data_IF_237517728039
#
_entry.id   IF_237517728039
#
_cell.length_a   1.000
_cell.length_b   1.000
_cell.length_c   1.000
_cell.angle_alpha   90.00
_cell.angle_beta   90.00
_cell.angle_gamma   90.00
#
_symmetry.space_group_name_H-M   'P 1'
#
loop_
_entity.id
_entity.type
_entity.pdbx_description
1 polymer ?
#
# COMPACT_ATOMS: atom_id res chain seq x y z
N UNK A 1 0.37 -10.78 -0.94
CA UNK A 1 0.42 -9.33 -1.99
C UNK A 1 -0.48 -8.58 -1.41
N UNK A 2 -0.06 -7.29 -1.70
CA UNK A 2 -1.60 -6.14 -0.92
C UNK A 2 -2.14 -5.48 -2.74
N UNK A 3 -3.31 -5.82 -2.51
CA UNK A 3 -4.12 -4.85 -3.29
C UNK A 3 -4.83 -3.65 -3.05
N UNK A 4 -3.70 -2.58 -3.89
CA UNK A 4 -4.20 -1.20 -3.03
C UNK A 4 -5.46 -0.78 -4.46
N UNK A 5 -6.27 -0.32 -3.75
CA UNK A 5 -7.40 0.56 -4.97
C UNK A 5 -7.06 2.23 -4.49
N UNK A 6 -6.28 2.93 -5.63
CA UNK A 6 -6.35 4.56 -5.83
C UNK A 6 -7.13 5.07 -6.27
N UNK A 7 -8.11 6.60 -5.42
CA UNK A 7 -8.69 7.08 -6.34
C UNK A 7 -7.77 8.14 -5.85
N UNK A 8 -7.80 9.00 -7.21
CA UNK A 8 -7.72 10.22 -7.72
C UNK A 8 -8.51 11.21 -7.53
N UNK A 9 -8.18 12.73 -6.87
CA UNK A 9 -9.10 13.55 -6.55
C UNK A 9 -9.52 14.31 -8.24
N UNK A 10 -10.49 13.70 -8.97
CA UNK A 10 -10.81 13.83 -9.99
C UNK A 10 -10.26 12.95 -11.24
N UNK A 11 -10.03 11.91 -10.89
CA UNK A 11 -9.85 10.50 -11.97
C UNK A 11 -10.30 9.61 -11.56
N UNK A 12 -9.96 8.84 -12.67
CA UNK A 12 -10.52 6.86 -12.83
C UNK A 12 -9.84 6.68 -11.50
N UNK A 13 -10.42 5.94 -10.63
CA UNK A 13 -9.95 4.98 -9.97
C UNK A 13 -9.39 3.52 -10.46
N UNK A 14 -7.95 3.05 -9.88
CA UNK A 14 -7.08 2.46 -10.45
C UNK A 14 -6.72 1.35 -9.34
N UNK A 15 -6.29 0.08 -9.85
CA UNK A 15 -6.15 -0.84 -8.91
C UNK A 15 -4.80 -1.44 -9.10
N UNK A 16 -3.68 -1.47 -7.99
CA UNK A 16 -2.40 -1.64 -8.40
C UNK A 16 -2.07 -2.65 -7.31
N UNK A 17 -1.34 -3.97 -7.67
CA UNK A 17 -0.91 -4.99 -7.27
C UNK A 17 0.39 -4.59 -6.05
N UNK A 18 0.51 -4.72 -5.14
CA UNK A 18 2.30 -4.55 -4.64
C UNK A 18 2.32 -6.18 -4.75
N UNK A 19 3.45 -6.32 -5.04
CA UNK A 19 4.59 -7.57 -5.07
C UNK A 19 5.58 -7.51 -3.83
N UNK A 20 6.35 -8.38 -3.75
CA UNK A 20 7.01 -8.73 -2.40
C UNK A 20 8.69 -8.09 -2.96
N UNK A 21 8.76 -7.35 -4.21
CA UNK A 21 9.53 -6.33 -5.04
C UNK A 21 9.26 -4.79 -4.90
N UNK A 22 7.77 -4.75 -4.84
CA UNK A 22 7.72 -3.19 -3.96
C UNK A 22 7.61 -2.97 -2.67
N UNK A 23 7.10 -4.08 -1.69
CA UNK A 23 7.61 -4.32 -0.35
C UNK A 23 9.22 -4.44 -0.41
N UNK A 24 10.23 -4.91 -0.92
CA UNK A 24 11.26 -4.59 -0.37
C UNK A 24 12.28 -3.31 -0.92
N UNK A 25 11.48 -3.00 -1.86
CA UNK A 25 12.01 -1.47 -2.54
C UNK A 25 11.47 -0.25 -1.23
N UNK A 26 10.86 -0.31 -0.52
CA UNK A 26 10.10 -0.01 0.48
C UNK A 26 10.48 -0.03 1.70
N UNK A 27 11.27 -1.78 2.32
CA UNK A 27 12.46 -1.93 3.03
C UNK A 27 13.46 -1.35 3.19
N UNK A 28 13.87 -0.93 1.87
CA UNK A 28 15.85 -0.30 1.23
C UNK A 28 15.10 1.35 1.70
N UNK A 29 14.28 1.65 1.53
CA UNK A 29 13.85 2.88 1.52
C UNK A 29 13.48 3.29 2.87
N UNK A 30 12.88 2.47 3.98
CA UNK A 30 12.07 3.07 4.94
C UNK A 30 13.08 2.11 6.13
N UNK A 31 14.13 3.07 6.88
CA UNK A 31 14.71 2.92 7.85
C UNK A 31 14.54 1.87 9.12
N UNK A 32 14.63 0.88 8.96
CA UNK A 32 13.61 -0.53 10.29
C UNK A 32 12.85 -0.97 9.76
N UNK A 33 11.81 -0.63 8.93
CA UNK A 33 10.89 -1.21 8.17
C UNK A 33 10.94 -2.73 7.64
N UNK A 34 10.25 -3.28 7.77
CA UNK A 34 10.35 -4.67 7.56
C UNK A 34 8.89 -4.98 7.10
N UNK A 35 8.97 -6.24 6.39
CA UNK A 35 7.51 -7.14 6.11
C UNK A 35 6.40 -7.14 7.15
N UNK A 36 7.15 -7.79 8.41
CA UNK A 36 6.84 -8.31 9.18
C UNK A 36 6.01 -6.74 10.29
N UNK A 37 6.49 -6.03 10.67
CA UNK A 37 6.41 -4.63 11.02
C UNK A 37 5.27 -3.80 10.39
N UNK A 38 5.41 -4.05 8.25
CA UNK A 38 3.85 -3.08 8.25
C UNK A 38 2.84 -4.04 8.14
N UNK A 39 2.88 -5.47 8.46
CA UNK A 39 1.64 -6.29 9.02
C UNK A 39 1.01 -6.05 10.20
N UNK A 40 2.21 -6.40 11.32
CA UNK A 40 2.08 -6.15 12.42
C UNK A 40 1.79 -4.75 12.82
N UNK A 41 1.88 -4.00 12.34
CA UNK A 41 1.60 -2.10 12.85
C UNK A 41 1.70 -1.52 11.51
N UNK A 42 0.30 -1.72 10.71
CA UNK A 42 -0.34 -0.75 9.46
C UNK A 42 -0.40 0.84 9.47
N UNK A 43 0.50 0.56 9.41
CA UNK A 43 1.01 2.51 9.20
C UNK A 43 0.37 2.87 7.78
N UNK A 44 -0.24 3.92 7.74
CA UNK A 44 -0.86 4.28 6.83
C UNK A 44 0.01 4.87 5.61
N UNK A 45 1.29 5.63 6.25
CA UNK A 45 2.36 6.45 5.92
C UNK A 45 3.07 5.49 4.64
N UNK A 46 3.37 4.11 5.20
CA UNK A 46 3.73 3.69 4.60
C UNK A 46 3.28 2.63 3.92
N UNK A 47 1.69 2.43 3.81
CA UNK A 47 0.73 1.78 2.56
C UNK A 47 0.88 2.99 1.63
N UNK A 48 1.04 3.96 1.71
CA UNK A 48 0.81 4.68 0.74
C UNK A 48 2.35 4.91 -0.17
N UNK A 49 3.40 4.74 0.62
CA UNK A 49 4.69 4.56 -0.12
C UNK A 49 4.74 2.91 -0.84
N UNK A 50 4.22 1.77 -0.46
CA UNK A 50 4.42 0.51 -1.14
C UNK A 50 3.71 0.95 -2.07
N UNK A 51 2.50 1.50 -2.07
CA UNK A 51 1.60 1.96 -3.25
C UNK A 51 1.68 2.49 -4.36
N UNK A 52 2.76 3.73 -3.69
CA UNK A 52 3.57 4.60 -4.68
C UNK A 52 4.35 3.74 -5.79
N UNK A 53 5.06 3.07 -4.96
CA UNK A 53 5.96 2.17 -5.61
C UNK A 53 5.25 1.33 -6.47
N UNK A 54 4.20 0.52 -6.32
CA UNK A 54 3.45 -0.06 -7.24
C UNK A 54 3.02 0.60 -8.00
N UNK A 55 2.38 1.85 -8.45
CA UNK A 55 1.66 2.64 -8.86
C UNK A 55 2.62 3.22 -10.12
N UNK A 56 3.89 3.37 -9.43
CA UNK A 56 4.93 3.74 -10.49
C UNK A 56 5.46 2.93 -10.98
N UNK A 57 5.75 1.52 -10.71
CA UNK A 57 6.51 0.53 -11.22
C UNK A 57 4.88 0.26 -12.81
N UNK A 58 4.02 0.26 -12.37
CA UNK A 58 2.94 0.28 -13.22
C UNK A 58 2.65 1.38 -13.91
N UNK A 59 3.48 2.09 -14.40
CA UNK A 59 2.89 3.75 -14.89
C UNK A 59 1.56 4.62 -14.56
N UNK A 60 1.06 3.46 -13.58
CA UNK A 60 -0.75 4.41 -13.54
C UNK A 60 -0.60 5.78 -12.64
N UNK A 61 0.99 5.84 -12.13
CA UNK A 61 1.15 7.15 -11.39
C UNK A 61 2.56 7.19 -11.17
N UNK A 62 2.99 8.52 -11.84
CA UNK A 62 4.30 9.25 -11.91
C UNK A 62 5.14 10.43 -11.29
N UNK A 63 4.23 10.84 -10.59
CA UNK A 63 4.18 11.64 -9.33
C UNK A 63 4.86 11.85 -8.63
N UNK A 64 5.35 12.42 -7.77
CA UNK A 64 5.74 12.41 -6.33
C UNK A 64 5.09 11.63 -5.15
N UNK A 65 5.79 10.82 -4.03
CA UNK A 65 4.82 10.52 -3.01
C UNK A 65 4.19 11.38 -2.26
N UNK A 66 4.27 12.63 -1.80
CA UNK A 66 3.90 13.37 -1.49
C UNK A 66 2.50 14.18 -2.32
N UNK A 67 2.54 14.47 -3.87
CA UNK A 67 1.39 14.53 -4.83
C UNK A 67 0.61 13.09 -4.61
N UNK A 68 1.00 11.86 -4.29
CA UNK A 68 0.18 10.65 -4.42
C UNK A 68 -0.61 10.98 -3.08
N UNK A 69 -0.07 11.24 -1.99
CA UNK A 69 -0.51 11.13 -0.50
C UNK A 69 -1.61 12.59 -0.73
N UNK A 70 -1.88 13.87 -1.06
CA UNK A 70 -2.44 14.93 -1.13
C UNK A 70 -3.62 14.70 -2.44
N UNK A 71 -3.46 14.24 -3.34
CA UNK A 71 -3.91 14.28 -4.49
C UNK A 71 -4.97 12.43 -4.76
N UNK A 72 -4.74 11.72 -4.10
CA UNK A 72 -5.06 10.07 -4.12
C UNK A 72 -5.05 9.18 -3.08
N UNK A 73 -6.91 8.97 -2.58
CA UNK A 73 -7.25 8.66 -1.53
C UNK A 73 -7.37 6.84 -1.57
N UNK A 74 -6.39 6.16 -0.88
CA UNK A 74 -5.58 5.04 -0.50
C UNK A 74 -6.57 3.64 0.14
N UNK A 75 -7.41 2.86 -0.76
CA UNK A 75 -8.19 2.15 -0.12
C UNK A 75 -7.17 0.90 -0.04
N UNK A 76 -7.25 -0.11 0.71
CA UNK A 76 -6.17 -1.42 0.72
C UNK A 76 -6.78 -2.83 1.26
N UNK A 77 -6.75 -3.55 0.03
CA UNK A 77 -7.62 -5.20 0.84
C UNK A 77 -6.10 -5.88 1.47
N UNK A 78 -5.93 -6.12 2.61
CA UNK A 78 -4.99 -7.23 2.55
C UNK A 78 -5.98 -7.92 2.40
N UNK A 79 -5.26 -9.28 1.50
CA UNK A 79 -5.78 -10.52 1.94
C UNK A 79 -5.21 -11.38 3.25
N UNK A 80 -5.92 -10.72 4.19
CA UNK A 80 -5.38 -11.44 5.48
C UNK A 80 -6.22 -12.74 5.73
N UNK A 81 -5.84 -13.71 5.43
CA UNK A 81 -5.79 -15.24 6.59
C UNK A 81 -6.12 -14.67 8.08
N UNK A 82 -6.94 -13.63 8.85
CA UNK A 82 -6.95 -13.15 9.68
C UNK A 82 -8.51 -14.05 10.01
N UNK A 83 -8.61 -15.28 9.80
CA UNK A 83 -9.67 -15.89 10.43
C UNK A 83 -9.78 -15.04 12.28
N UNK A 84 -10.75 -14.16 12.08
CA UNK A 84 -11.26 -13.82 13.33
C UNK A 84 -11.43 -14.86 14.36
N UNK A 85 -10.98 -15.62 15.35
CA UNK A 85 -12.20 -16.17 16.14
C UNK A 85 -12.90 -15.40 16.64
N UNK A 86 -14.35 -15.33 16.03
CA UNK A 86 -15.26 -14.96 16.96
C UNK A 86 -15.25 -14.71 18.44
N UNK A 87 -14.97 -13.70 18.95
CA UNK A 87 -15.16 -13.62 20.51
C UNK A 87 -16.47 -13.91 20.66
N UNK A 88 -17.02 -15.19 21.18
CA UNK A 88 -18.43 -15.62 21.31
C UNK A 88 -17.65 -17.01 21.53
N UNK A 89 -17.51 -17.97 22.59
CA UNK A 89 -17.77 -18.57 23.76
C UNK A 89 -17.68 -18.30 25.65
#
# INVERSE_FOLDING_TARGET
MIDFKIAPDGGEKFEVKATTRDILNWERTTKGGSLKQLMENLHTADLYKVAHFAARRTQQFTGTLQEFEASCDLEFELEETVKEPDPTQ
#
